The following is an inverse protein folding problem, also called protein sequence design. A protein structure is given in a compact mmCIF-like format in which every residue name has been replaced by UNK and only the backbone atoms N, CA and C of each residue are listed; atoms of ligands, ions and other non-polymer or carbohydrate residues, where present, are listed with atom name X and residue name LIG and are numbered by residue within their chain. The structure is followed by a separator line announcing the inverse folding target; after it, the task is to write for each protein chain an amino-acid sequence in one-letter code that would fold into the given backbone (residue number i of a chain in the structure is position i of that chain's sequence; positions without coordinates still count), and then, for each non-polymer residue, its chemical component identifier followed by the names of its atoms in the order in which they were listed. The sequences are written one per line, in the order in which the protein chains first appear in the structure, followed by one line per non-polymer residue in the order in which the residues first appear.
data_IF_240807202654
#
_entry.id   IF_240807202654
#
_cell.length_a   1.000
_cell.length_b   1.000
_cell.length_c   1.000
_cell.angle_alpha   90.00
_cell.angle_beta   90.00
_cell.angle_gamma   90.00
#
_symmetry.space_group_name_H-M   'P 1'
#
loop_
_entity.id
_entity.type
_entity.pdbx_description
1 polymer ?
#
# COMPACT_ATOMS: atom_id res chain seq x y z
N UNK A 1 -11.35 -10.56 1.02
CA UNK A 1 -11.91 -11.90 1.55
C UNK A 1 -12.45 -12.95 0.76
N UNK A 2 -12.78 -13.18 0.04
CA UNK A 2 -13.19 -14.02 -1.10
C UNK A 2 -12.33 -15.41 -1.04
N UNK A 3 -11.39 -15.40 -0.96
CA UNK A 3 -10.61 -16.63 -0.68
C UNK A 3 -11.14 -17.47 0.59
N UNK A 4 -11.03 -17.16 1.89
CA UNK A 4 -11.31 -17.90 3.13
C UNK A 4 -12.65 -18.48 3.03
N UNK A 5 -13.72 -17.54 2.11
CA UNK A 5 -15.11 -17.16 2.50
C UNK A 5 -15.33 -18.51 1.29
N UNK A 6 -14.88 -18.86 0.01
CA UNK A 6 -14.89 -19.12 -0.97
C UNK A 6 -14.37 -21.34 -0.25
N UNK A 7 -13.19 -20.77 -0.27
CA UNK A 7 -12.28 -22.09 0.24
C UNK A 7 -12.83 -22.81 1.45
N UNK A 8 -13.49 -21.75 2.89
CA UNK A 8 -14.04 -22.93 3.62
C UNK A 8 -12.66 -23.41 4.51
N UNK A 9 -13.09 -24.50 4.83
CA UNK A 9 -11.73 -25.04 5.90
C UNK A 9 -10.69 -25.56 5.22
N UNK A 10 -10.92 -25.63 3.96
CA UNK A 10 -9.35 -25.94 3.08
C UNK A 10 -8.91 -25.01 2.75
N UNK A 11 -8.92 -23.67 3.41
CA UNK A 11 -8.01 -22.59 3.48
C UNK A 11 -7.17 -22.34 4.93
N UNK A 12 -7.38 -23.40 5.39
CA UNK A 12 -7.01 -23.41 7.36
C UNK A 12 -5.30 -23.96 6.69
N UNK A 13 -4.30 -22.78 7.43
CA UNK A 13 -3.03 -23.64 6.66
C UNK A 13 -2.32 -22.80 5.49
N UNK A 14 -2.84 -22.51 4.69
CA UNK A 14 -2.33 -21.60 3.49
C UNK A 14 -1.64 -20.26 4.02
N UNK A 15 -0.56 -20.39 3.16
CA UNK A 15 0.10 -19.63 3.49
C UNK A 15 0.59 -18.68 2.27
N UNK A 16 0.40 -17.07 1.91
CA UNK A 16 0.48 -16.86 1.21
C UNK A 16 0.67 -15.19 1.63
N UNK A 17 1.55 -14.66 0.19
CA UNK A 17 2.35 -13.76 -0.06
C UNK A 17 1.11 -12.41 -0.05
N UNK A 18 0.99 -11.36 0.56
CA UNK A 18 0.33 -10.05 0.71
C UNK A 18 0.92 -8.82 0.93
N UNK A 19 -0.08 -7.80 0.85
CA UNK A 19 0.63 -6.37 0.92
C UNK A 19 0.31 -6.05 2.43
N UNK A 20 1.01 -5.12 2.89
CA UNK A 20 1.40 -4.89 4.37
C UNK A 20 -0.29 -4.28 4.98
N UNK A 21 -0.66 -3.52 3.67
CA UNK A 21 -2.27 -3.19 3.90
C UNK A 21 -3.06 -4.54 4.55
N UNK A 22 -3.26 -5.68 4.39
CA UNK A 22 -4.24 -6.47 4.84
C UNK A 22 -4.04 -7.02 6.33
N UNK A 23 -2.66 -6.63 7.02
CA UNK A 23 -2.32 -6.93 8.72
C UNK A 23 -2.07 -5.90 8.89
N UNK A 24 -2.05 -4.46 9.57
CA UNK A 24 -1.20 -3.34 9.80
C UNK A 24 -1.32 -3.40 11.02
N UNK A 25 -2.10 -4.33 11.49
CA UNK A 25 -2.40 -4.52 13.14
C UNK A 25 -1.44 -5.29 13.70
N UNK A 26 -0.69 -6.45 12.88
CA UNK A 26 0.26 -7.44 13.17
C UNK A 26 1.58 -6.72 12.47
N UNK A 27 1.77 -5.50 12.43
CA UNK A 27 3.22 -5.30 11.93
C UNK A 27 3.77 -4.76 13.25
N UNK A 28 5.38 -4.29 13.41
CA UNK A 28 5.75 -3.80 14.13
C UNK A 28 5.27 -1.99 14.31
N UNK A 29 5.72 -1.70 15.68
CA UNK A 29 5.55 -0.46 15.47
C UNK A 29 6.39 0.51 14.76
N UNK A 30 7.53 0.14 14.93
CA UNK A 30 8.80 0.92 13.75
C UNK A 30 8.38 0.57 12.28
N UNK A 31 6.98 -0.26 12.13
CA UNK A 31 7.23 -0.60 10.72
C UNK A 31 6.36 1.11 10.00
N UNK A 32 6.71 1.35 8.62
CA UNK A 32 6.46 2.88 7.95
C UNK A 32 5.34 2.77 7.58
N UNK A 33 4.76 1.59 7.12
CA UNK A 33 3.57 0.75 6.71
C UNK A 33 2.55 0.56 7.43
N UNK A 34 2.68 0.88 8.73
CA UNK A 34 1.43 0.71 9.83
C UNK A 34 0.50 1.74 10.13
N UNK A 35 0.97 2.63 9.98
CA UNK A 35 0.48 3.79 10.67
C UNK A 35 -1.08 4.48 8.98
N UNK A 36 0.05 4.32 7.67
CA UNK A 36 -1.44 4.67 6.58
C UNK A 36 -2.18 3.43 6.44
N UNK A 37 -1.87 2.47 6.46
CA UNK A 37 -2.65 0.95 6.85
C UNK A 37 -3.67 0.88 8.26
N UNK A 38 -3.28 1.11 8.81
CA UNK A 38 -4.19 0.92 10.11
C UNK A 38 -5.17 2.39 9.42
N UNK A 39 -4.98 3.53 9.05
CA UNK A 39 -5.59 4.94 9.11
C UNK A 39 -7.09 4.68 7.56
N UNK A 40 -5.88 3.89 6.70
CA UNK A 40 -6.75 3.12 5.45
C UNK A 40 -8.29 2.09 6.44
N UNK A 41 -8.03 1.20 6.38
CA UNK A 41 -8.57 -0.20 7.14
C UNK A 41 -9.72 0.73 8.29
N UNK A 42 -9.05 1.75 8.83
CA UNK A 42 -10.17 2.41 9.85
C UNK A 42 -11.21 2.76 9.28
N UNK A 43 -10.88 3.76 8.10
CA UNK A 43 -11.81 4.52 7.19
C UNK A 43 -12.50 4.06 6.61
N UNK A 44 -11.90 2.65 5.53
CA UNK A 44 -12.75 1.81 5.21
C UNK A 44 -14.09 0.73 5.29
N UNK A 45 -13.29 0.35 6.56
CA UNK A 45 -14.19 -0.57 7.01
C UNK A 45 -15.44 -0.04 7.91
N UNK A 46 -15.22 1.43 8.66
CA UNK A 46 -16.30 2.02 8.84
C UNK A 46 -17.41 2.21 7.64
N UNK A 47 -16.91 2.92 6.57
CA UNK A 47 -17.79 3.04 5.04
C UNK A 47 -18.43 1.88 4.46
N UNK A 48 -17.52 0.68 4.43
CA UNK A 48 -17.83 -0.28 3.46
C UNK A 48 -18.27 -1.35 4.17
N UNK A 49 -18.16 -1.54 5.73
CA UNK A 49 -18.59 -2.53 6.73
C UNK A 49 -17.16 -3.50 7.00
N UNK A 50 -17.25 -4.14 8.30
CA UNK A 50 -16.26 -4.59 8.74
C UNK A 50 -15.64 -5.95 7.51
N UNK A 51 -14.19 -6.46 7.90
CA UNK A 51 -13.50 -7.23 6.83
C UNK A 51 -13.69 -6.62 5.09
N UNK A 52 -14.15 -5.48 5.11
CA UNK A 52 -13.91 -4.67 3.92
C UNK A 52 -12.61 -4.79 3.06
N UNK A 53 -12.02 -4.50 3.76
CA UNK A 53 -10.21 -4.56 3.42
C UNK A 53 -9.55 -4.96 2.45
N UNK A 54 -9.02 -4.26 1.78
CA UNK A 54 -8.44 -4.97 -0.21
C UNK A 54 -7.51 -4.42 -0.61
N UNK A 55 -6.30 -5.14 -0.98
CA UNK A 55 -5.51 -4.58 -1.76
C UNK A 55 -5.54 -4.16 -2.54
N UNK A 56 -6.44 -3.81 -3.51
CA UNK A 56 -6.81 -2.67 -4.34
C UNK A 56 -7.08 -1.68 -3.87
N UNK A 57 -7.99 -1.54 -2.90
CA UNK A 57 -8.16 -0.15 -2.06
C UNK A 57 -7.03 0.53 -1.40
N UNK A 58 -6.14 -0.82 -0.78
CA UNK A 58 -4.59 -0.41 -0.43
C UNK A 58 -4.11 0.91 -1.92
N UNK A 59 -3.80 -0.29 -2.90
CA UNK A 59 -2.82 0.15 -4.26
C UNK A 59 -3.77 1.94 -4.53
N UNK A 60 -4.97 2.06 -4.64
CA UNK A 60 -5.64 3.02 -5.22
C UNK A 60 -5.71 4.33 -3.89
N UNK A 61 -5.28 4.03 -3.03
CA UNK A 61 -4.69 4.81 -1.59
C UNK A 61 -3.38 5.58 -1.65
N UNK A 62 -2.61 4.71 -1.87
CA UNK A 62 -1.18 4.93 -2.15
C UNK A 62 -0.81 6.06 -3.13
N UNK A 63 -1.61 5.63 -4.47
CA UNK A 63 -1.42 6.49 -5.44
C UNK A 63 -2.01 7.67 -5.30
N UNK A 64 -2.55 8.04 -4.34
CA UNK A 64 -3.63 9.20 -3.98
C UNK A 64 -2.11 9.89 -3.03
N UNK A 65 -1.81 8.97 -1.87
CA UNK A 65 -0.40 9.39 -1.03
C UNK A 65 0.73 9.98 -1.82
N UNK A 66 1.12 8.67 -3.08
CA UNK A 66 2.23 9.30 -3.40
C UNK A 66 1.97 10.77 -4.13
N UNK A 67 1.20 10.83 -4.46
CA UNK A 67 0.49 12.29 -5.64
C UNK A 67 0.16 13.42 -4.56
N UNK A 68 0.09 13.19 -3.64
CA UNK A 68 0.07 14.33 -2.18
C UNK A 68 1.61 15.18 -2.07
N UNK A 69 2.22 14.28 -2.24
CA UNK A 69 4.10 14.23 -2.29
C UNK A 69 4.57 15.19 -3.77
N UNK A 70 4.05 14.27 -4.66
CA UNK A 70 5.06 14.66 -5.54
C UNK A 70 4.24 15.59 -6.69
N UNK A 71 2.90 16.09 -6.38
CA UNK A 71 2.14 16.70 -7.32
C UNK A 71 2.68 18.62 -6.77
N UNK A 72 2.72 18.87 -5.37
CA UNK A 72 3.30 19.93 -4.92
C UNK A 72 4.67 20.21 -5.20
N UNK A 73 5.82 19.49 -5.53
CA UNK A 73 6.90 19.10 -5.52
C UNK A 73 7.29 19.81 -7.11
N UNK A 74 6.41 19.21 -7.86
CA UNK A 74 6.21 19.55 -9.64
C UNK A 74 5.51 20.91 -9.46
N UNK A 75 4.71 21.85 -8.57
CA UNK A 75 4.14 22.24 -8.59
C UNK A 75 5.27 24.26 -8.58
N UNK A 76 6.25 23.55 -8.07
CA UNK A 76 7.45 24.78 -7.53
C UNK A 76 8.02 25.17 -9.13
N UNK A 77 8.02 23.95 -10.10
CA UNK A 77 8.68 23.86 -11.52
C UNK A 77 8.00 24.41 -12.16
N UNK A 78 6.49 24.04 -12.38
CA UNK A 78 6.05 24.29 -13.96
C UNK A 78 4.51 24.11 -13.71
N UNK A 79 3.59 24.59 -14.27
CA UNK A 79 2.50 25.22 -14.29
C UNK A 79 1.58 23.90 -14.91
N UNK A 80 0.54 23.67 -13.90
CA UNK A 80 -0.30 22.40 -14.54
C UNK A 80 -1.20 22.72 -16.19
N UNK A 81 -0.97 21.61 -16.78
CA UNK A 81 -1.96 21.47 -18.19
C UNK A 81 -0.91 21.83 -19.11
N UNK A 82 0.49 22.16 -18.38
CA UNK A 82 2.04 22.20 -19.97
C UNK A 82 2.92 20.74 -19.81
N UNK A 83 3.58 20.50 -21.16
CA UNK A 83 4.16 19.65 -21.38
C UNK A 83 5.40 19.70 -19.96
N UNK A 84 5.84 20.90 -19.54
CA UNK A 84 6.91 21.31 -18.26
C UNK A 84 6.43 20.45 -17.34
N UNK A 85 5.01 20.67 -16.70
CA UNK A 85 4.64 20.26 -15.62
C UNK A 85 4.13 18.70 -15.71
N UNK A 86 4.20 18.08 -16.55
CA UNK A 86 4.25 16.39 -17.11
C UNK A 86 5.76 15.91 -16.89
N UNK A 87 6.63 16.84 -17.07
CA UNK A 87 7.94 16.55 -16.79
C UNK A 87 8.43 16.94 -14.81
N UNK A 88 7.80 17.88 -14.67
CA UNK A 88 8.24 17.89 -13.39
C UNK A 88 7.67 16.96 -12.52
N UNK A 89 6.51 16.55 -12.98
CA UNK A 89 6.28 15.38 -12.24
C UNK A 89 6.86 13.69 -12.73
N UNK A 90 7.04 13.46 -13.78
CA UNK A 90 8.51 12.69 -14.02
C UNK A 90 9.39 13.07 -13.04
N UNK A 91 10.27 14.13 -13.17
CA UNK A 91 11.33 14.20 -12.17
C UNK A 91 10.89 14.17 -10.48
N UNK A 92 9.97 14.72 -10.22
CA UNK A 92 9.31 14.53 -9.21
C UNK A 92 9.64 13.14 -8.58
N UNK A 93 9.04 12.19 -9.27
CA UNK A 93 9.27 10.97 -9.05
C UNK A 93 10.50 10.06 -8.87
N UNK A 94 11.22 10.87 -9.33
CA UNK A 94 12.78 10.32 -9.28
C UNK A 94 13.65 10.78 -8.16
N UNK A 95 13.37 12.02 -7.66
CA UNK A 95 13.76 12.93 -6.79
C UNK A 95 13.10 12.80 -5.72
N UNK A 96 12.06 12.36 -5.14
CA UNK A 96 11.37 12.08 -3.60
C UNK A 96 11.13 10.72 -3.68
N UNK A 97 12.15 10.46 -2.29
CA UNK A 97 12.18 9.24 -1.65
C UNK A 97 11.32 8.72 -0.25
N UNK A 98 11.53 7.66 -0.42
CA UNK A 98 10.75 7.24 1.06
C UNK A 98 9.21 7.38 1.71
N UNK A 99 8.78 7.55 0.39
CA UNK A 99 7.29 7.63 0.50
C UNK A 99 6.63 6.32 1.40
N UNK A 100 6.28 6.42 2.64
CA UNK A 100 5.63 5.53 3.28
C UNK A 100 3.74 5.45 2.77
N UNK A 101 3.58 4.37 2.39
CA UNK A 101 2.46 3.85 1.89
C UNK A 101 1.90 2.98 2.60
N UNK A 102 0.42 2.51 2.15
CA UNK A 102 0.36 1.29 2.89
C UNK A 102 0.64 -0.02 2.28
N UNK A 103 0.98 -0.03 1.38
CA UNK A 103 1.76 -1.31 0.49
C UNK A 103 2.96 -1.56 0.36
N UNK A 104 3.51 -0.24 0.81
CA UNK A 104 5.29 -0.04 0.94
C UNK A 104 5.46 1.49 1.37
N UNK A 105 7.21 1.39 1.12
CA UNK A 105 7.68 2.38 1.03
C UNK A 105 8.45 2.98 -0.25
N UNK A 106 7.87 3.80 -1.23
CA UNK A 106 8.36 3.82 -2.69
C UNK A 106 9.83 5.05 -2.71
N UNK A 107 10.23 4.70 -3.76
CA UNK A 107 11.51 4.55 -3.72
C UNK A 107 11.98 4.40 -5.42
N UNK A 108 11.26 5.29 -6.35
CA UNK A 108 11.93 5.36 -7.91
C UNK A 108 12.57 5.63 -8.75
N UNK A 109 13.38 4.66 -9.43
CA UNK A 109 14.36 4.81 -10.07
C UNK A 109 14.28 4.91 -11.44
N UNK A 110 15.21 5.25 -11.99
CA UNK A 110 15.52 4.94 -13.55
C UNK A 110 15.79 3.49 -14.44
N UNK A 111 16.35 2.21 -13.31
CA UNK A 111 15.75 1.29 -13.37
C UNK A 111 14.83 0.45 -12.60
N UNK A 112 14.19 0.78 -11.88
CA UNK A 112 13.49 0.33 -10.95
C UNK A 112 12.16 1.27 -10.73
N UNK A 113 10.81 1.18 -11.47
CA UNK A 113 10.17 1.58 -12.06
C UNK A 113 8.71 1.42 -11.04
N UNK A 114 9.18 0.00 -10.01
CA UNK A 114 8.02 -0.43 -9.24
C UNK A 114 8.51 0.26 -7.84
N UNK A 115 9.97 0.47 -7.27
CA UNK A 115 9.79 2.14 -6.65
C UNK A 115 9.49 1.11 -4.87
N UNK A 116 9.25 -0.05 -5.01
CA UNK A 116 9.01 -1.18 -4.29
C UNK A 116 9.78 -2.08 -3.72
N UNK A 117 10.95 -2.33 -2.58
CA UNK A 117 11.25 -3.37 -1.67
C UNK A 117 10.59 -4.22 -0.69
N UNK A 118 11.27 -4.77 0.05
CA UNK A 118 10.87 -6.00 0.68
C UNK A 118 10.15 -5.67 1.47
N UNK A 119 9.71 -4.18 1.83
CA UNK A 119 9.21 -3.55 3.54
C UNK A 119 7.68 -3.84 2.39
N UNK A 120 7.97 -3.89 1.35
CA UNK A 120 6.40 -4.30 0.46
C UNK A 120 5.40 -5.43 0.20
N UNK A 121 6.19 -6.59 0.97
CA UNK A 121 5.78 -7.72 1.09
C UNK A 121 5.55 -8.38 2.97
N UNK A 122 4.47 -9.09 2.99
CA UNK A 122 4.28 -10.03 4.13
C UNK A 122 3.90 -10.91 4.09
N UNK A 123 3.74 -12.08 4.80
CA UNK A 123 3.62 -13.90 4.46
C UNK A 123 2.90 -13.50 5.35
N UNK A 124 1.76 -14.22 5.06
CA UNK A 124 0.25 -14.42 6.03
C UNK A 124 -0.28 -15.64 5.51
N UNK A 125 -0.62 -16.35 6.95
CA UNK A 125 -1.62 -18.09 6.87
C UNK A 125 -2.66 -17.80 7.46
N UNK A 126 -3.90 -18.49 6.64
CA UNK A 126 -5.26 -18.91 7.80
C UNK A 126 -5.08 -19.27 8.60
N UNK A 127 -5.81 -18.72 9.85
CA UNK A 127 -6.19 -19.75 11.12
C UNK A 127 -7.42 -19.23 11.77
N UNK A 128 -8.00 -20.20 11.71
CA UNK A 128 -9.60 -20.08 12.44
C UNK A 128 -10.33 -18.96 11.45
N UNK A 129 -10.04 -19.05 10.11
CA UNK A 129 -10.84 -18.39 9.38
C UNK A 129 -10.30 -17.12 9.25
N UNK A 130 -9.28 -16.47 9.56
CA UNK A 130 -9.02 -15.17 9.33
C UNK A 130 -7.07 -15.36 9.44
N UNK A 131 -6.83 -14.04 8.62
CA UNK A 131 -5.64 -13.87 8.05
C UNK A 131 -5.05 -13.20 9.41
N UNK A 132 -3.60 -13.89 9.38
CA UNK A 132 -2.82 -13.78 10.29
C UNK A 132 -1.47 -13.56 10.04
N UNK A 133 -0.15 -13.16 10.66
CA UNK A 133 0.76 -13.12 10.02
C UNK A 133 1.40 -15.10 10.26
N UNK A 134 2.38 -15.36 9.02
CA UNK A 134 2.90 -16.32 8.98
C UNK A 134 4.44 -16.24 9.68
N UNK A 135 4.10 -17.02 10.51
CA UNK A 135 5.96 -17.22 11.43
C UNK A 135 7.19 -17.64 10.66
#
# INVERSE_FOLDING_TARGET
MDFIRIAGPAAEGVIMASGPVMNPEGQADSALTKKPGLALNTAYEAKYGPNSRSQFAGHAYDAFEVLKRIIPAALKNAKPGTAEFREAIRQAFMSEHEIAATQGVYNWTEKDRSGLDDRSRILLTVKDGKYIPAM
#
